data_IF_814288100671
#
_entry.id   IF_814288100671
#
_cell.length_a   1.000
_cell.length_b   1.000
_cell.length_c   1.000
_cell.angle_alpha   90.00
_cell.angle_beta   90.00
_cell.angle_gamma   90.00
#
_symmetry.space_group_name_H-M   'P 1'
#
loop_
_entity.id
_entity.type
_entity.pdbx_description
1 polymer ?
#
# COMPACT_ATOMS: atom_id res chain seq x y z
N UNK A 1 -22.89 -3.22 -24.64
CA UNK A 1 -22.60 -1.80 -24.34
C UNK A 1 -21.33 -1.84 -24.01
N UNK A 2 -20.04 -2.96 -24.74
CA UNK A 2 -18.74 -2.96 -24.39
C UNK A 2 -18.26 -2.96 -25.47
N UNK A 3 -18.10 -3.71 -26.27
CA UNK A 3 -17.66 -3.91 -27.86
C UNK A 3 -17.45 -1.95 -28.64
N UNK A 4 -18.27 -1.40 -28.20
CA UNK A 4 -18.31 0.24 -28.46
C UNK A 4 -16.51 0.49 -27.91
N UNK A 5 -16.48 0.55 -26.61
CA UNK A 5 -16.21 0.53 -25.62
C UNK A 5 -14.69 0.37 -26.08
N UNK A 6 -14.48 -1.27 -26.18
CA UNK A 6 -13.15 -1.83 -26.74
C UNK A 6 -12.38 -0.88 -27.95
N UNK A 7 -13.90 -1.00 -29.11
CA UNK A 7 -12.84 -0.24 -29.98
C UNK A 7 -12.64 1.24 -30.19
N UNK A 8 -13.34 1.56 -29.42
CA UNK A 8 -12.53 3.11 -28.85
C UNK A 8 -11.31 3.21 -28.36
N UNK A 9 -11.29 2.33 -27.45
CA UNK A 9 -9.67 2.61 -26.50
C UNK A 9 -8.91 1.70 -27.51
N UNK A 10 -9.13 0.52 -28.28
CA UNK A 10 -8.00 0.19 -29.66
C UNK A 10 -7.69 1.42 -30.61
N UNK A 11 -9.20 2.22 -31.08
CA UNK A 11 -8.55 3.32 -32.04
C UNK A 11 -7.53 4.60 -31.18
N UNK A 12 -7.90 4.59 -29.74
CA UNK A 12 -7.41 6.02 -29.05
C UNK A 12 -5.49 5.25 -29.00
N UNK A 13 -5.65 4.08 -28.44
CA UNK A 13 -4.09 3.23 -28.70
C UNK A 13 -3.02 3.37 -29.85
N UNK A 14 -3.84 3.02 -31.18
CA UNK A 14 -3.23 3.14 -32.05
C UNK A 14 -2.76 4.74 -32.57
N UNK A 15 -3.66 5.72 -32.12
CA UNK A 15 -3.52 7.34 -32.59
C UNK A 15 -2.25 7.34 -31.56
N UNK A 16 -2.48 6.73 -30.81
CA UNK A 16 -0.98 7.08 -29.67
C UNK A 16 0.17 6.81 -30.33
N UNK A 17 0.35 5.62 -30.48
CA UNK A 17 1.23 4.22 -30.67
C UNK A 17 2.06 5.46 -32.46
N UNK A 18 1.08 6.09 -33.19
CA UNK A 18 1.27 6.48 -34.12
C UNK A 18 2.12 8.03 -33.75
N UNK A 19 1.51 8.60 -33.19
CA UNK A 19 2.41 9.79 -32.63
C UNK A 19 3.84 9.48 -32.01
N UNK A 20 3.90 8.40 -31.18
CA UNK A 20 5.11 7.97 -30.51
C UNK A 20 5.90 7.47 -31.50
N UNK A 21 5.49 6.64 -32.59
CA UNK A 21 6.28 5.48 -33.30
C UNK A 21 7.05 4.96 -32.63
N UNK A 22 5.86 3.93 -31.77
CA UNK A 22 6.32 2.73 -31.01
C UNK A 22 5.33 1.94 -30.79
N UNK A 23 5.45 0.33 -30.76
CA UNK A 23 4.62 -0.58 -30.63
C UNK A 23 3.88 -0.38 -28.72
N UNK A 24 2.94 -0.28 -28.51
CA UNK A 24 2.29 -0.18 -27.18
C UNK A 24 2.35 -1.85 -26.98
N UNK A 25 3.13 -2.46 -26.30
CA UNK A 25 3.08 -3.73 -26.06
C UNK A 25 1.78 -3.55 -24.76
N UNK A 26 1.13 -4.93 -24.66
CA UNK A 26 0.19 -5.07 -23.79
C UNK A 26 1.14 -5.34 -22.10
N UNK A 27 0.05 -4.52 -21.62
CA UNK A 27 0.90 -3.75 -19.64
C UNK A 27 1.75 -2.74 -19.89
N UNK A 28 2.22 -1.95 -21.22
CA UNK A 28 3.04 -0.87 -20.92
C UNK A 28 1.74 0.45 -21.07
N UNK A 29 2.10 1.04 -20.16
CA UNK A 29 0.89 2.58 -19.95
C UNK A 29 2.05 3.79 -20.03
N UNK A 30 1.84 4.53 -21.11
CA UNK A 30 2.38 6.24 -21.28
C UNK A 30 2.03 7.04 -20.46
N UNK A 31 3.35 7.08 -20.29
CA UNK A 31 3.29 8.05 -18.73
C UNK A 31 3.86 9.93 -19.04
N UNK A 32 3.75 10.18 -20.26
CA UNK A 32 3.62 11.09 -20.96
C UNK A 32 2.03 11.99 -21.35
N UNK A 33 2.14 13.14 -21.70
CA UNK A 33 0.97 13.95 -22.55
C UNK A 33 1.89 13.89 -24.11
N UNK A 34 0.40 13.56 -25.17
CA UNK A 34 0.80 13.23 -26.26
C UNK A 34 -0.20 13.80 -27.17
N UNK A 35 0.29 14.60 -27.54
CA UNK A 35 -0.78 15.19 -29.04
C UNK A 35 -1.93 15.94 -28.01
N UNK A 36 -3.21 15.79 -28.40
CA UNK A 36 -4.98 16.21 -27.87
C UNK A 36 -4.85 15.39 -26.51
N UNK A 37 -4.16 14.34 -26.43
CA UNK A 37 -4.25 13.70 -24.94
C UNK A 37 -3.59 14.17 -23.78
N UNK A 38 -4.21 14.72 -23.21
CA UNK A 38 -3.85 15.68 -21.81
C UNK A 38 -4.18 14.77 -20.83
N UNK A 39 -3.21 14.15 -20.46
CA UNK A 39 -3.34 13.35 -19.18
C UNK A 39 -3.41 14.80 -17.50
N UNK A 40 -4.29 13.94 -16.43
CA UNK A 40 -4.38 14.37 -15.58
C UNK A 40 -2.77 14.91 -14.83
N UNK A 41 -1.96 16.06 -14.44
CA UNK A 41 -0.63 16.09 -14.71
C UNK A 41 -0.98 16.44 -13.13
N UNK A 42 0.39 15.62 -12.64
CA UNK A 42 0.85 15.21 -10.76
C UNK A 42 1.18 17.06 -10.64
N UNK A 43 0.63 17.29 -9.43
CA UNK A 43 0.39 19.02 -9.15
C UNK A 43 1.92 19.14 -8.66
N UNK A 44 3.02 19.90 -10.40
CA UNK A 44 4.08 19.94 -9.69
C UNK A 44 4.51 20.17 -11.25
N UNK A 45 5.18 21.00 -11.84
CA UNK A 45 5.83 21.39 -13.33
C UNK A 45 6.18 20.37 -13.90
N UNK A 46 6.29 18.49 -13.53
CA UNK A 46 7.10 17.94 -14.27
C UNK A 46 5.56 17.17 -15.04
N UNK A 47 5.59 16.98 -16.43
CA UNK A 47 4.77 16.72 -17.79
C UNK A 47 4.97 14.91 -17.34
N UNK A 48 4.71 14.68 -16.07
CA UNK A 48 4.17 13.37 -15.45
C UNK A 48 2.73 12.95 -15.36
N UNK A 49 2.73 12.11 -16.06
CA UNK A 49 1.23 11.65 -15.87
C UNK A 49 0.89 10.81 -14.79
N UNK A 50 0.16 10.79 -13.69
CA UNK A 50 -0.49 9.83 -13.03
C UNK A 50 -1.15 8.48 -13.57
N UNK A 51 -0.72 7.39 -13.49
CA UNK A 51 -0.95 6.05 -13.49
C UNK A 51 -1.47 5.18 -11.76
N UNK A 52 -2.13 5.04 -11.98
CA UNK A 52 -3.51 5.11 -12.34
C UNK A 52 -4.05 6.61 -12.33
N UNK A 53 -5.26 6.83 -12.92
CA UNK A 53 -5.30 8.66 -12.93
C UNK A 53 -6.71 8.46 -11.83
N UNK A 54 -6.62 10.05 -11.26
CA UNK A 54 -7.62 9.94 -9.87
C UNK A 54 -9.13 9.58 -10.97
N UNK A 55 -9.66 9.18 -10.29
CA UNK A 55 -11.23 8.67 -11.02
C UNK A 55 -12.26 10.12 -10.20
N UNK A 56 -13.21 10.09 -10.75
CA UNK A 56 -14.22 11.36 -10.31
C UNK A 56 -15.14 10.85 -8.63
N UNK A 57 -14.01 9.78 -8.45
CA UNK A 57 -15.05 9.20 -6.82
C UNK A 57 -14.18 10.06 -6.02
N UNK A 58 -15.10 10.84 -5.22
CA UNK A 58 -14.70 11.38 -3.46
C UNK A 58 -13.51 10.42 -2.67
N UNK A 59 -14.35 8.43 -2.66
CA UNK A 59 -13.47 7.89 -2.22
C UNK A 59 -12.42 7.41 -2.89
N UNK A 60 -12.07 7.97 -4.18
CA UNK A 60 -10.99 7.72 -4.62
C UNK A 60 -9.57 8.33 -3.67
N UNK A 61 -8.72 7.27 -3.30
CA UNK A 61 -7.46 7.87 -2.65
C UNK A 61 -6.84 8.94 -3.13
N UNK A 62 -6.63 9.03 -4.35
CA UNK A 62 -5.72 9.88 -5.45
C UNK A 62 -6.87 11.06 -4.98
N UNK A 63 -7.79 11.36 -4.45
CA UNK A 63 -8.22 12.73 -4.46
C UNK A 63 -8.17 13.39 -3.04
N UNK A 64 -8.17 12.29 -1.99
CA UNK A 64 -7.95 12.76 -0.92
C UNK A 64 -7.02 14.32 -0.41
N UNK A 65 -7.37 15.28 0.36
CA UNK A 65 -6.52 15.93 1.41
C UNK A 65 -5.43 15.40 1.48
N UNK A 66 -3.94 16.22 1.35
CA UNK A 66 -2.93 15.39 1.71
C UNK A 66 -2.59 15.26 3.31
N UNK A 67 -3.36 16.46 4.03
CA UNK A 67 -3.76 15.91 5.51
C UNK A 67 -4.47 14.49 5.67
N UNK A 68 -5.36 14.09 4.77
CA UNK A 68 -6.50 13.22 5.02
C UNK A 68 -5.61 11.77 4.58
N UNK A 69 -4.81 12.18 3.62
CA UNK A 69 -3.89 10.60 2.55
C UNK A 69 -2.77 10.18 4.25
N UNK A 70 -2.08 11.37 4.56
CA UNK A 70 -0.94 11.55 5.73
C UNK A 70 -1.12 10.63 6.98
N UNK A 71 -2.68 11.24 7.40
CA UNK A 71 -3.13 10.61 8.66
C UNK A 71 -3.60 8.96 8.24
N UNK A 72 -4.39 8.82 6.92
CA UNK A 72 -4.29 7.25 6.79
C UNK A 72 -3.11 6.02 6.83
N UNK A 73 -2.12 7.02 6.34
CA UNK A 73 -0.49 6.35 6.22
C UNK A 73 0.22 6.33 7.91
N UNK A 74 -0.41 7.47 8.57
CA UNK A 74 0.42 7.07 10.31
C UNK A 74 -0.64 6.04 10.44
N UNK A 75 -1.79 6.15 10.35
CA UNK A 75 -2.83 5.31 10.97
C UNK A 75 -2.81 3.91 10.76
N UNK A 76 -2.32 3.68 9.22
CA UNK A 76 -1.69 1.89 8.84
C UNK A 76 -0.73 1.81 9.68
N UNK A 77 0.61 2.42 9.67
CA UNK A 77 1.95 2.39 10.09
C UNK A 77 1.32 2.08 11.70
N UNK A 78 0.76 3.25 12.08
CA UNK A 78 0.53 2.52 13.57
C UNK A 78 0.24 1.58 14.28
N UNK A 79 -0.80 0.92 13.54
CA UNK A 79 -1.70 -0.31 13.39
C UNK A 79 -0.26 -1.66 13.24
N UNK A 80 0.70 -1.14 12.15
CA UNK A 80 1.55 -2.28 12.04
C UNK A 80 2.62 -2.26 12.95
N UNK A 81 3.22 -0.92 14.01
CA UNK A 81 4.00 -0.50 14.93
C UNK A 81 3.48 -1.25 15.84
N UNK A 82 2.09 -1.45 16.55
CA UNK A 82 1.44 -1.50 17.76
C UNK A 82 1.60 -3.29 17.26
N UNK A 83 1.01 -4.14 16.27
CA UNK A 83 1.52 -5.42 16.54
C UNK A 83 3.12 -5.66 17.03
N UNK A 84 4.07 -5.20 16.02
CA UNK A 84 5.26 -5.45 16.40
C UNK A 84 5.40 -5.26 18.22
N UNK A 85 5.09 -3.78 18.65
CA UNK A 85 5.66 -2.90 19.89
C UNK A 85 5.54 -3.83 20.83
N UNK A 86 4.11 -4.83 21.35
CA UNK A 86 3.63 -5.76 21.74
C UNK A 86 4.22 -6.58 22.47
N UNK A 87 4.85 -7.63 21.09
CA UNK A 87 5.91 -8.79 21.33
C UNK A 87 6.90 -8.45 21.90
N UNK A 88 7.72 -7.57 21.04
CA UNK A 88 9.06 -6.79 21.59
C UNK A 88 9.20 -6.04 23.01
N UNK A 89 8.08 -5.79 23.58
CA UNK A 89 8.36 -4.92 24.85
C UNK A 89 8.27 -6.07 25.80
N UNK A 90 8.17 -7.51 25.69
CA UNK A 90 8.00 -8.50 26.69
C UNK A 90 9.32 -8.90 27.22
N UNK A 91 10.28 -8.39 26.36
CA UNK A 91 11.66 -8.96 26.45
C UNK A 91 12.39 -8.27 27.73
N UNK A 92 12.35 -6.87 27.96
CA UNK A 92 12.78 -6.48 28.80
C UNK A 92 11.91 -6.43 30.20
N UNK A 93 11.03 -6.80 29.93
CA UNK A 93 10.28 -7.01 30.96
C UNK A 93 10.18 -8.46 31.84
N UNK A 94 11.09 -9.01 31.26
CA UNK A 94 11.57 -10.14 31.98
C UNK A 94 12.21 -10.23 33.52
N UNK A 95 13.12 -9.31 33.68
CA UNK A 95 13.07 -9.09 35.28
C UNK A 95 12.07 -8.87 36.19
N UNK A 96 11.23 -7.82 35.84
CA UNK A 96 9.78 -7.91 36.15
C UNK A 96 9.21 -9.03 36.92
N UNK A 97 8.85 -10.40 35.76
CA UNK A 97 8.31 -11.21 36.17
C UNK A 97 9.02 -12.01 36.54
N UNK A 98 9.97 -11.90 36.64
CA UNK A 98 10.67 -13.53 37.79
C UNK A 98 10.55 -12.61 39.32
N UNK A 99 10.40 -11.61 39.19
CA UNK A 99 10.11 -11.09 40.47
C UNK A 99 8.61 -10.92 40.98
N UNK A 100 7.60 -11.18 40.30
CA UNK A 100 6.29 -10.85 40.31
C UNK A 100 6.06 -12.44 40.55
N UNK A 101 6.74 -12.92 39.98
CA UNK A 101 5.84 -14.74 39.75
C UNK A 101 6.72 -15.43 40.56
N UNK A 102 8.43 -15.26 41.27
CA UNK A 102 8.97 -16.12 41.89
C UNK A 102 9.33 -16.89 40.63
N UNK A 103 9.78 -16.67 39.97
CA UNK A 103 9.92 -17.96 38.51
C UNK A 103 11.55 -17.61 38.03
N UNK A 104 11.92 -18.68 37.58
CA UNK A 104 13.38 -18.44 37.11
C UNK A 104 13.15 -18.27 35.39
N UNK A 105 14.37 -17.36 34.92
CA UNK A 105 14.53 -17.24 33.68
C UNK A 105 14.17 -17.69 32.28
N UNK A 106 14.26 -18.63 32.46
CA UNK A 106 13.56 -20.10 31.78
C UNK A 106 12.33 -20.45 31.95
N UNK A 107 11.37 -20.20 32.89
CA UNK A 107 10.15 -20.12 33.08
C UNK A 107 9.56 -18.69 32.70
N UNK A 108 10.03 -17.62 32.74
CA UNK A 108 9.50 -16.59 32.12
C UNK A 108 9.64 -16.05 30.49
N UNK A 109 10.89 -17.14 30.20
CA UNK A 109 10.79 -16.72 28.25
C UNK A 109 9.95 -17.97 27.93
N UNK A 110 9.61 -19.24 28.40
CA UNK A 110 8.96 -20.14 28.17
C UNK A 110 7.31 -19.65 28.02
N UNK A 111 6.78 -18.64 29.24
CA UNK A 111 5.99 -17.98 29.21
C UNK A 111 5.33 -17.23 27.71
N UNK A 112 6.08 -16.22 27.65
CA UNK A 112 6.24 -15.50 26.75
C UNK A 112 6.08 -16.06 25.02
N UNK A 113 7.38 -16.70 25.44
CA UNK A 113 7.33 -17.75 23.94
C UNK A 113 6.23 -18.79 23.48
N UNK A 114 5.68 -19.12 24.54
CA UNK A 114 4.57 -19.63 24.24
C UNK A 114 3.42 -18.57 23.56
N UNK A 115 3.13 -17.69 23.46
CA UNK A 115 2.18 -16.44 23.57
C UNK A 115 2.48 -16.40 22.09
N UNK A 116 3.84 -15.80 21.95
CA UNK A 116 4.52 -15.47 20.62
C UNK A 116 4.17 -16.62 19.87
N UNK A 117 4.31 -18.06 20.28
CA UNK A 117 4.37 -18.82 19.01
C UNK A 117 2.65 -19.00 18.65
N UNK A 118 1.73 -19.31 19.23
CA UNK A 118 0.50 -19.20 19.38
C UNK A 118 0.07 -18.13 18.27
N UNK A 119 1.05 -16.26 18.64
CA UNK A 119 0.34 -15.85 17.69
C UNK A 119 0.61 -15.99 16.51
N UNK A 120 2.19 -16.45 16.30
CA UNK A 120 2.56 -16.64 14.72
C UNK A 120 2.34 -17.64 14.15
N UNK A 121 1.18 -18.65 15.00
CA UNK A 121 0.37 -19.64 14.33
C UNK A 121 -0.76 -19.63 13.78
N UNK A 122 -1.49 -18.38 14.28
CA UNK A 122 -2.70 -17.59 14.19
C UNK A 122 -2.50 -17.33 12.91
N UNK A 123 -1.93 -16.98 12.38
CA UNK A 123 -1.50 -15.88 11.11
C UNK A 123 -2.02 -17.09 10.00
N UNK A 124 -1.57 -18.24 10.18
CA UNK A 124 -2.08 -19.43 9.33
C UNK A 124 -3.53 -19.93 8.85
N UNK A 125 -4.20 -19.18 10.21
CA UNK A 125 -5.93 -19.59 10.51
C UNK A 125 -6.60 -18.59 9.98
N UNK A 126 -5.84 -17.43 9.69
CA UNK A 126 -6.80 -15.83 9.70
C UNK A 126 -7.78 -15.74 8.20
#
# INVERSE_FOLDING_TARGET
MSVDYDEQIAQERHAIEQELHIEILPGTEVMADIGAHHFVKSVGKSHRVLVPQPSEDPHDPLNWAKSWKLAAIVASSMVSFTQGFGPLSLAPMFGDYIEAFDCSLADAVQFTGVAILVLGFSNFIW
#
